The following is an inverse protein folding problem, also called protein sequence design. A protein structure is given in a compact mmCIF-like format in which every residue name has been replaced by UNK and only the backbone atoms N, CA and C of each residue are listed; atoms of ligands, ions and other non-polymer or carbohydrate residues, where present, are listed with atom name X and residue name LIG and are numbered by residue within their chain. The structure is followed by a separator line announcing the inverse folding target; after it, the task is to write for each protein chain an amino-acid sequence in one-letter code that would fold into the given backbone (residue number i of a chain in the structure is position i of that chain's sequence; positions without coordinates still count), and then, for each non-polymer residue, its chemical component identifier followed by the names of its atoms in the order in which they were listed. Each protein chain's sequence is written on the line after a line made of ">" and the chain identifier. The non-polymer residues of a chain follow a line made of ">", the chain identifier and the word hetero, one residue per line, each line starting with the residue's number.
data_IF_611603117305
#
_entry.id   IF_611603117305
#
_cell.length_a   1.000
_cell.length_b   1.000
_cell.length_c   1.000
_cell.angle_alpha   90.00
_cell.angle_beta   90.00
_cell.angle_gamma   90.00
#
_symmetry.space_group_name_H-M   'P 1'
#
loop_
_entity.id
_entity.type
_entity.pdbx_description
1 polymer ?
#
# COMPACT_ATOMS: atom_id res chain seq x y z
N UNK A 1 6.29 37.88 -71.09
CA UNK A 1 5.49 38.31 -70.06
C UNK A 1 5.77 37.21 -69.04
N UNK A 2 5.97 37.73 -67.60
CA UNK A 2 6.12 36.90 -66.37
C UNK A 2 6.23 35.42 -66.27
N UNK A 3 6.79 34.37 -66.06
CA UNK A 3 7.31 34.22 -64.71
C UNK A 3 6.12 33.86 -63.81
N UNK A 4 5.91 31.94 -63.52
CA UNK A 4 5.16 31.82 -62.47
C UNK A 4 6.14 30.23 -61.82
N UNK A 5 6.60 30.98 -60.71
CA UNK A 5 7.49 29.91 -59.97
C UNK A 5 6.39 29.10 -59.23
N UNK A 6 6.31 27.33 -59.39
CA UNK A 6 5.59 26.82 -58.16
C UNK A 6 7.06 26.24 -57.72
N UNK A 7 6.89 26.70 -56.33
CA UNK A 7 7.45 26.11 -55.27
C UNK A 7 6.97 25.10 -54.64
N UNK A 8 7.11 23.70 -55.27
CA UNK A 8 6.74 22.98 -53.74
C UNK A 8 6.94 23.12 -52.75
N UNK A 9 6.25 23.67 -51.87
CA UNK A 9 6.46 23.80 -50.38
C UNK A 9 6.25 22.84 -49.95
N UNK A 10 7.13 21.39 -49.52
CA UNK A 10 6.89 20.14 -48.93
C UNK A 10 6.91 20.73 -46.99
N UNK A 11 5.39 20.24 -46.53
CA UNK A 11 4.82 20.28 -45.58
C UNK A 11 5.43 19.46 -44.68
N UNK A 12 6.66 19.47 -44.32
CA UNK A 12 6.69 18.16 -43.66
C UNK A 12 6.09 18.30 -41.97
N UNK A 13 5.13 17.82 -42.15
CA UNK A 13 4.18 17.56 -40.62
C UNK A 13 5.08 16.75 -39.96
N UNK A 14 5.33 17.21 -38.49
CA UNK A 14 5.60 17.17 -37.72
C UNK A 14 4.63 16.74 -36.72
N UNK A 15 4.78 15.27 -36.74
CA UNK A 15 3.90 14.08 -35.98
C UNK A 15 4.29 14.14 -34.59
N UNK A 16 4.11 15.53 -33.49
CA UNK A 16 4.37 15.27 -32.41
C UNK A 16 3.73 14.04 -31.68
N UNK A 17 4.36 13.48 -31.20
CA UNK A 17 3.68 11.81 -30.47
C UNK A 17 3.63 12.77 -29.43
N UNK A 18 2.13 12.77 -28.70
CA UNK A 18 1.97 13.09 -27.07
C UNK A 18 2.15 11.99 -26.77
N UNK A 19 2.78 11.72 -25.75
CA UNK A 19 3.17 10.84 -24.83
C UNK A 19 2.12 10.97 -24.04
N UNK A 20 1.08 10.23 -24.42
CA UNK A 20 -0.40 10.27 -23.34
C UNK A 20 0.10 9.57 -22.19
N UNK A 21 0.16 11.12 -20.78
CA UNK A 21 0.45 10.46 -19.56
C UNK A 21 -0.67 9.39 -19.32
N UNK A 22 -0.22 8.98 -18.70
CA UNK A 22 -0.69 7.35 -18.36
C UNK A 22 -1.53 8.05 -16.87
N UNK A 23 -3.03 8.44 -17.42
CA UNK A 23 -3.79 8.79 -16.43
C UNK A 23 -4.01 7.43 -15.45
N UNK A 24 -3.53 7.80 -14.11
CA UNK A 24 -3.99 6.29 -13.32
C UNK A 24 -5.05 7.07 -11.92
N UNK A 25 -6.11 6.44 -11.99
CA UNK A 25 -7.07 7.19 -10.76
C UNK A 25 -7.94 5.80 -10.22
N UNK A 26 -8.41 6.13 -9.24
CA UNK A 26 -8.91 4.89 -8.57
C UNK A 26 -9.97 5.68 -7.33
N UNK A 27 -10.94 5.03 -7.24
CA UNK A 27 -11.83 5.65 -5.56
C UNK A 27 -12.35 4.13 -4.96
N UNK A 28 -12.38 4.49 -4.03
CA UNK A 28 -13.56 2.90 -3.56
C UNK A 28 -15.12 3.75 -2.50
N UNK A 29 -15.65 3.07 -2.83
CA UNK A 29 -17.28 3.28 -2.44
C UNK A 29 -17.81 2.89 -1.72
N UNK A 30 -18.57 2.46 -1.06
CA UNK A 30 -19.16 1.57 0.11
C UNK A 30 -20.60 2.27 0.79
N UNK A 31 -21.03 1.21 1.74
CA UNK A 31 -22.23 1.19 2.00
C UNK A 31 -21.78 1.14 3.59
N UNK A 32 -22.76 1.86 4.62
CA UNK A 32 -22.82 1.55 5.92
C UNK A 32 -23.86 1.01 5.97
N UNK A 33 -23.54 0.09 7.15
CA UNK A 33 -24.71 -0.81 8.10
C UNK A 33 -24.57 -1.38 8.86
N UNK A 34 -25.70 -2.28 9.36
CA UNK A 34 -26.11 -2.30 11.16
C UNK A 34 -23.83 -3.44 11.17
N UNK A 35 -24.13 -4.08 9.83
CA UNK A 35 -23.00 -4.93 10.36
C UNK A 35 -21.58 -4.52 9.89
N UNK A 36 -21.53 -3.03 9.86
CA UNK A 36 -20.20 -2.63 9.07
C UNK A 36 -20.13 -1.80 7.99
N UNK A 37 -19.18 -1.41 7.01
CA UNK A 37 -18.85 -0.78 6.06
C UNK A 37 -18.48 -1.82 5.02
N UNK A 38 -19.09 -1.97 3.86
CA UNK A 38 -19.37 -2.87 2.73
C UNK A 38 -18.19 -2.16 1.58
N UNK A 39 -17.02 -1.88 0.85
CA UNK A 39 -16.95 -1.79 0.16
C UNK A 39 -16.77 -1.86 -1.55
N UNK A 40 -16.52 -1.04 -2.23
CA UNK A 40 -16.26 -1.35 -3.58
C UNK A 40 -15.11 -0.70 -4.29
N UNK A 41 -14.12 -1.15 -4.85
CA UNK A 41 -13.36 -0.30 -5.72
C UNK A 41 -13.01 -0.45 -7.47
N UNK A 42 -12.74 1.19 -7.64
CA UNK A 42 -12.93 1.28 -9.31
C UNK A 42 -11.09 1.87 -9.63
N UNK A 43 -10.87 1.17 -10.62
CA UNK A 43 -9.47 1.79 -10.86
C UNK A 43 -8.91 1.91 -12.26
N UNK A 44 -7.94 2.11 -12.59
CA UNK A 44 -7.49 2.00 -14.20
C UNK A 44 -8.11 2.97 -14.54
N UNK A 45 -8.81 4.38 -13.65
CA UNK A 45 -9.33 5.44 -14.58
C UNK A 45 -8.81 6.70 -14.87
N UNK A 46 -8.88 7.25 -16.04
CA UNK A 46 -8.40 8.49 -16.57
C UNK A 46 -8.69 9.84 -15.80
N UNK A 47 -9.00 9.73 -14.71
CA UNK A 47 -9.32 11.17 -13.70
C UNK A 47 -9.84 10.10 -12.37
N UNK A 48 -9.97 10.92 -11.76
CA UNK A 48 -10.50 10.93 -10.30
C UNK A 48 -12.00 11.45 -10.54
N UNK A 49 -12.61 12.10 -11.40
CA UNK A 49 -13.82 11.99 -11.07
C UNK A 49 -14.52 10.64 -11.68
N UNK A 50 -14.08 10.06 -13.16
CA UNK A 50 -14.37 8.76 -13.42
C UNK A 50 -14.31 7.67 -12.65
N UNK A 51 -13.38 8.01 -11.81
CA UNK A 51 -12.93 7.06 -11.18
C UNK A 51 -14.19 6.84 -9.80
N UNK A 52 -14.79 8.21 -9.14
CA UNK A 52 -15.66 8.47 -8.45
C UNK A 52 -17.22 7.89 -8.32
N UNK A 53 -17.44 8.28 -9.77
CA UNK A 53 -18.42 7.88 -10.89
C UNK A 53 -18.50 5.75 -10.72
N UNK A 54 -17.38 5.65 -11.46
CA UNK A 54 -17.32 4.03 -11.27
C UNK A 54 -17.65 3.64 -10.28
N UNK A 55 -16.90 3.78 -9.20
CA UNK A 55 -17.05 3.47 -7.83
C UNK A 55 -18.47 3.40 -7.91
N UNK A 56 -19.28 4.57 -7.77
CA UNK A 56 -20.54 4.11 -6.82
C UNK A 56 -21.48 3.57 -7.72
N UNK A 57 -21.54 3.85 -8.82
CA UNK A 57 -22.28 2.77 -10.38
C UNK A 57 -22.10 1.13 -9.68
N UNK A 58 -20.46 0.47 -9.41
CA UNK A 58 -20.70 0.14 -8.98
C UNK A 58 -21.07 -0.91 -7.45
N UNK A 59 -21.28 0.71 -6.89
CA UNK A 59 -22.07 0.14 -5.46
C UNK A 59 -22.74 0.15 -5.09
N UNK A 60 -23.59 0.81 -6.27
CA UNK A 60 -25.29 0.74 -6.29
C UNK A 60 -25.37 -0.53 -6.72
N UNK A 61 -24.80 -0.99 -7.65
CA UNK A 61 -25.34 -2.81 -8.43
C UNK A 61 -24.94 -3.80 -7.40
N UNK A 62 -23.91 -3.47 -7.17
CA UNK A 62 -23.22 -4.78 -5.82
C UNK A 62 -23.98 -4.71 -4.13
N UNK A 63 -24.03 -3.83 -3.88
CA UNK A 63 -24.29 -3.34 -2.51
C UNK A 63 -25.73 -2.53 -2.41
N UNK A 64 -26.26 -1.77 -3.10
CA UNK A 64 -27.58 -1.18 -3.09
C UNK A 64 -28.65 -2.03 -3.60
N UNK A 65 -28.52 -3.50 -3.85
CA UNK A 65 -29.48 -4.11 -4.51
C UNK A 65 -30.07 -4.72 -3.09
N UNK A 66 -31.03 -3.73 -2.76
CA UNK A 66 -32.56 -4.02 -1.58
C UNK A 66 -32.28 -2.96 -0.58
N UNK A 67 -33.97 -2.90 -0.68
CA UNK A 67 -34.27 -1.76 0.07
C UNK A 67 -34.12 -1.48 1.84
N UNK A 68 -32.93 -2.22 2.56
CA UNK A 68 -31.79 -1.99 3.74
C UNK A 68 -30.96 -1.41 3.26
N UNK A 69 -30.45 -1.39 2.02
CA UNK A 69 -28.88 -1.12 1.99
C UNK A 69 -28.73 0.43 1.94
N UNK A 70 -27.89 0.77 3.09
CA UNK A 70 -27.50 2.11 3.63
C UNK A 70 -27.04 2.84 2.01
N UNK A 71 -26.77 4.12 2.11
CA UNK A 71 -26.43 5.12 1.06
C UNK A 71 -25.20 4.54 0.73
N UNK A 72 -24.64 4.44 -0.89
CA UNK A 72 -23.31 4.45 -1.34
C UNK A 72 -23.23 5.83 -1.52
N UNK A 73 -21.57 5.80 -1.08
CA UNK A 73 -21.25 6.68 -1.13
C UNK A 73 -19.36 6.47 -1.25
N UNK A 74 -18.79 7.61 -1.82
CA UNK A 74 -17.40 7.44 -2.29
C UNK A 74 -16.70 7.60 -0.70
N UNK A 75 -15.66 6.82 -0.31
CA UNK A 75 -14.75 7.07 1.26
C UNK A 75 -13.59 7.61 0.44
N UNK A 76 -13.17 7.28 -0.60
CA UNK A 76 -11.56 7.92 -1.03
C UNK A 76 -11.75 7.41 -2.15
N UNK A 77 -10.94 8.66 -2.87
CA UNK A 77 -10.34 8.88 -4.22
C UNK A 77 -9.05 9.33 -4.15
N UNK A 78 -7.87 8.52 -5.18
CA UNK A 78 -6.81 9.09 -5.79
C UNK A 78 -6.29 9.03 -7.05
N UNK A 79 -5.01 9.63 -7.37
CA UNK A 79 -4.70 9.66 -8.55
C UNK A 79 -3.50 8.45 -8.37
N UNK A 80 -2.94 8.00 -9.85
CA UNK A 80 -1.71 6.99 -9.15
C UNK A 80 -0.97 7.36 -9.87
N UNK A 81 -0.12 6.47 -10.91
CA UNK A 81 0.45 5.05 -10.08
C UNK A 81 0.69 5.17 -8.45
N UNK A 82 -0.47 3.93 -7.84
CA UNK A 82 -0.11 4.18 -6.72
C UNK A 82 -0.84 2.57 -5.80
N UNK A 83 -0.01 1.74 -4.43
CA UNK A 83 -0.55 1.11 -4.02
C UNK A 83 -2.34 1.62 -3.27
N UNK A 84 -2.98 0.90 -3.18
CA UNK A 84 -4.07 1.05 -2.30
C UNK A 84 -4.22 -0.10 -1.53
N UNK A 85 -4.51 0.12 -0.09
CA UNK A 85 -5.06 -1.06 1.11
C UNK A 85 -6.33 -0.47 1.48
N UNK A 86 -7.36 -1.16 1.83
CA UNK A 86 -8.17 -1.27 3.01
C UNK A 86 -8.29 -2.19 4.09
N UNK A 87 -8.48 -1.73 4.96
CA UNK A 87 -8.26 -2.53 6.29
C UNK A 87 -9.43 -2.28 7.62
N UNK A 88 -9.78 -3.48 8.07
CA UNK A 88 -11.12 -3.48 7.98
C UNK A 88 -11.16 -3.47 9.68
N UNK A 89 -11.59 -2.54 10.58
CA UNK A 89 -12.04 -2.95 11.93
C UNK A 89 -12.61 -4.04 12.70
N UNK A 90 -12.85 -4.33 13.64
CA UNK A 90 -13.72 -5.56 14.45
C UNK A 90 -15.28 -4.83 14.67
N UNK A 91 -15.42 -3.83 14.85
CA UNK A 91 -16.54 -2.71 14.56
C UNK A 91 -16.93 -3.15 13.02
N UNK A 92 -16.61 -3.33 11.93
CA UNK A 92 -16.86 -2.48 11.05
C UNK A 92 -16.87 -1.85 10.67
N UNK A 93 -15.77 -0.60 11.28
CA UNK A 93 -15.03 0.49 10.80
C UNK A 93 -14.65 0.25 9.38
N UNK A 94 -13.69 0.90 8.46
CA UNK A 94 -12.67 1.11 7.24
C UNK A 94 -11.78 1.92 7.31
N UNK A 95 -10.40 1.48 7.54
CA UNK A 95 -9.54 2.92 6.70
C UNK A 95 -9.02 2.34 5.61
N UNK A 96 -8.87 3.40 4.69
CA UNK A 96 -8.80 3.23 3.49
C UNK A 96 -7.37 4.28 3.26
N UNK A 97 -6.45 3.90 2.35
CA UNK A 97 -4.83 4.70 2.35
C UNK A 97 -4.51 4.03 1.30
N UNK A 98 -3.71 5.26 0.19
CA UNK A 98 -2.38 5.18 -0.77
C UNK A 98 -0.98 5.30 -0.62
N UNK A 99 -0.58 4.47 -0.83
CA UNK A 99 1.31 4.81 -1.21
C UNK A 99 2.16 3.89 -2.16
N UNK A 100 3.31 4.51 -1.91
CA UNK A 100 4.38 4.53 -3.28
C UNK A 100 4.85 2.76 -3.16
N UNK A 101 4.63 2.31 -1.91
CA UNK A 101 4.68 0.41 -1.72
C UNK A 101 3.38 0.27 -1.12
N UNK A 102 3.75 -1.04 -0.75
CA UNK A 102 2.73 -2.25 -0.77
C UNK A 102 2.68 -1.74 0.48
N UNK A 103 3.90 -1.89 1.84
CA UNK A 103 3.64 -1.59 3.04
C UNK A 103 3.08 0.00 3.46
N UNK A 104 3.58 0.71 2.75
CA UNK A 104 2.61 2.11 2.95
C UNK A 104 1.90 2.60 3.14
N UNK A 105 0.94 2.15 2.12
CA UNK A 105 -0.38 1.89 1.53
C UNK A 105 -1.26 0.95 3.03
N UNK A 106 -0.44 -0.27 3.50
CA UNK A 106 -1.39 -0.93 3.99
C UNK A 106 -1.08 -0.05 5.57
N UNK A 107 0.43 -0.13 5.90
CA UNK A 107 0.50 1.04 7.20
C UNK A 107 -0.33 2.27 7.44
N UNK A 108 -0.44 2.85 6.13
CA UNK A 108 -1.91 4.17 6.76
C UNK A 108 -2.79 3.83 6.73
N UNK A 109 -3.52 2.70 5.44
CA UNK A 109 -4.45 2.63 5.93
C UNK A 109 -4.95 1.95 6.89
N UNK A 110 -4.11 1.20 8.17
CA UNK A 110 -4.09 0.64 9.41
C UNK A 110 -4.09 2.09 10.17
N UNK A 111 -3.35 3.18 10.34
CA UNK A 111 -3.72 3.49 11.00
C UNK A 111 -5.21 4.66 11.00
N UNK A 112 -5.47 4.81 9.47
CA UNK A 112 -6.64 5.84 9.13
C UNK A 112 -7.66 4.57 10.19
N UNK A 113 -7.66 3.68 9.89
CA UNK A 113 -8.96 2.53 10.78
C UNK A 113 -9.08 2.47 11.79
N UNK A 114 -7.63 2.52 12.65
CA UNK A 114 -7.62 2.80 14.32
C UNK A 114 -8.24 3.29 15.15
N UNK A 115 -8.41 4.64 13.66
CA UNK A 115 -9.46 5.98 14.43
C UNK A 115 -11.30 5.56 14.70
N UNK A 116 -11.40 4.34 13.83
CA UNK A 116 -12.91 3.97 14.23
C UNK A 116 -12.97 2.78 14.63
N UNK A 117 -11.93 2.24 15.51
CA UNK A 117 -12.03 1.09 16.17
C UNK A 117 -11.18 -0.16 16.25
N UNK A 118 -10.94 -1.19 16.81
CA UNK A 118 -9.52 -2.47 17.00
C UNK A 118 -9.57 -2.70 15.19
N UNK A 119 -8.31 -2.40 14.86
CA UNK A 119 -8.08 -3.33 13.43
C UNK A 119 -7.41 -4.03 13.39
N UNK A 120 -7.26 -5.19 12.18
CA UNK A 120 -6.12 -6.29 12.13
C UNK A 120 -5.52 -5.92 10.57
N UNK A 121 -4.52 -6.13 10.31
CA UNK A 121 -4.29 -6.37 8.89
C UNK A 121 -4.97 -8.02 8.11
N UNK A 122 -5.41 -8.81 8.78
CA UNK A 122 -5.22 -9.96 8.65
C UNK A 122 -6.73 -9.72 7.38
N UNK A 123 -6.49 -10.23 6.32
CA UNK A 123 -7.42 -9.90 5.31
C UNK A 123 -7.65 -8.64 4.81
N UNK A 124 -6.91 -8.20 4.78
CA UNK A 124 -6.34 -6.29 4.28
C UNK A 124 -6.50 -6.50 2.88
N UNK A 125 -7.13 -6.06 2.31
CA UNK A 125 -7.64 -6.04 0.85
C UNK A 125 -6.13 -4.83 0.25
N UNK A 126 -5.96 -5.15 -1.06
CA UNK A 126 -4.23 -4.57 -1.71
C UNK A 126 -4.69 -4.71 -2.97
N UNK A 127 -4.42 -3.67 -3.68
CA UNK A 127 -4.13 -3.60 -5.31
C UNK A 127 -3.01 -2.25 -5.42
N UNK A 128 -2.74 -2.14 -6.66
CA UNK A 128 -1.76 -1.93 -7.47
C UNK A 128 -2.58 -1.16 -8.52
N UNK A 129 -2.71 0.32 -8.49
CA UNK A 129 -3.17 0.60 -9.92
C UNK A 129 -2.75 1.36 -10.69
N UNK A 130 -2.30 0.94 -11.84
CA UNK A 130 -1.06 1.32 -12.66
C UNK A 130 -1.76 2.18 -14.06
N UNK A 131 -2.88 2.21 -14.30
CA UNK A 131 -3.75 3.17 -14.77
C UNK A 131 -4.06 2.11 -16.13
N UNK A 132 -4.52 3.38 -17.13
CA UNK A 132 -4.85 2.94 -18.48
C UNK A 132 -3.59 3.00 -19.46
N UNK A 133 -2.10 2.44 -19.16
CA UNK A 133 -0.69 2.71 -19.83
C UNK A 133 -0.61 1.33 -21.04
N UNK A 134 -0.64 1.42 -22.10
CA UNK A 134 0.28 0.41 -22.67
C UNK A 134 1.30 0.24 -22.76
N UNK A 135 1.67 -1.42 -22.01
CA UNK A 135 2.88 -1.40 -22.17
C UNK A 135 4.16 -1.32 -21.11
N UNK A 136 3.35 -1.13 -19.88
CA UNK A 136 4.41 -0.33 -18.97
C UNK A 136 4.67 -2.17 -17.55
N UNK A 137 5.80 -2.36 -18.11
CA UNK A 137 6.34 -3.69 -17.23
C UNK A 137 5.94 -3.63 -15.72
N UNK A 138 5.27 -3.95 -15.12
CA UNK A 138 5.12 -3.69 -13.33
C UNK A 138 6.69 -3.19 -12.92
N UNK A 139 6.62 -2.38 -12.33
CA UNK A 139 8.03 -2.86 -11.44
C UNK A 139 7.75 -3.48 -10.84
N UNK A 140 8.89 -4.71 -10.40
CA UNK A 140 9.04 -6.57 -10.18
C UNK A 140 8.13 -6.01 -8.69
N UNK A 141 7.24 -6.84 -8.22
CA UNK A 141 6.56 -7.10 -7.16
C UNK A 141 7.99 -7.65 -6.79
N UNK A 142 8.64 -6.44 -5.51
CA UNK A 142 9.22 -6.61 -4.52
C UNK A 142 8.87 -8.02 -4.21
N UNK A 143 10.25 -9.36 -4.63
CA UNK A 143 10.05 -10.19 -3.83
C UNK A 143 9.43 -10.75 -2.94
N UNK A 144 8.26 -11.16 -2.65
CA UNK A 144 7.21 -11.41 -1.66
C UNK A 144 8.34 -12.35 -0.77
N UNK A 145 9.32 -11.52 0.39
CA UNK A 145 10.35 -12.41 1.29
C UNK A 145 9.55 -13.28 1.30
N UNK A 146 10.46 -14.33 1.35
CA UNK A 146 10.10 -15.45 1.62
C UNK A 146 9.19 -16.14 2.74
N UNK A 147 8.00 -16.12 3.11
CA UNK A 147 7.19 -16.46 3.48
C UNK A 147 8.45 -17.05 5.12
N UNK A 148 8.43 -16.54 6.47
CA UNK A 148 9.82 -16.79 6.65
C UNK A 148 9.31 -18.84 7.25
N UNK A 149 10.25 -19.06 6.39
CA UNK A 149 10.07 -20.63 6.51
C UNK A 149 10.04 -20.88 7.86
N UNK A 150 8.89 -21.75 8.65
CA UNK A 150 8.96 -21.62 9.45
C UNK A 150 9.72 -22.16 10.53
N UNK A 151 10.87 -21.59 11.04
CA UNK A 151 12.10 -22.14 11.61
C UNK A 151 12.16 -21.62 13.10
N UNK A 152 11.61 -22.50 13.41
CA UNK A 152 11.03 -22.89 14.66
C UNK A 152 12.36 -23.10 15.32
N UNK A 153 12.75 -21.78 16.34
CA UNK A 153 13.34 -21.58 17.64
C UNK A 153 13.58 -22.70 18.33
N UNK A 154 14.50 -23.26 18.84
CA UNK A 154 14.09 -24.69 19.61
C UNK A 154 13.81 -23.48 21.18
N UNK A 155 12.72 -23.63 21.69
CA UNK A 155 12.74 -23.35 22.87
C UNK A 155 13.20 -24.26 24.36
N UNK A 156 14.31 -23.56 25.21
CA UNK A 156 14.49 -24.54 26.52
C UNK A 156 15.85 -24.93 25.88
N UNK A 157 16.72 -24.92 24.71
CA UNK A 157 17.89 -25.35 25.00
C UNK A 157 18.85 -23.75 24.85
N UNK A 158 20.24 -24.02 25.30
CA UNK A 158 21.09 -22.91 25.46
C UNK A 158 21.86 -23.27 23.80
N UNK A 159 20.93 -22.38 22.93
CA UNK A 159 21.21 -22.77 21.25
C UNK A 159 22.24 -21.42 21.29
N UNK A 160 23.41 -21.62 20.33
CA UNK A 160 24.84 -20.71 19.78
C UNK A 160 23.85 -20.08 19.07
N UNK A 161 23.75 -18.27 19.29
CA UNK A 161 23.38 -17.34 18.50
C UNK A 161 24.34 -16.36 18.18
N UNK A 162 24.01 -15.99 16.67
CA UNK A 162 25.01 -14.74 16.70
C UNK A 162 24.14 -13.77 16.17
N UNK A 163 24.29 -12.37 16.77
CA UNK A 163 23.58 -11.41 16.31
C UNK A 163 24.25 -10.08 16.04
N UNK A 164 23.83 -9.18 14.58
CA UNK A 164 24.40 -8.65 13.95
C UNK A 164 23.52 -7.36 13.93
N UNK A 165 23.77 -6.34 14.62
CA UNK A 165 22.48 -4.91 14.61
C UNK A 165 23.83 -3.70 13.66
N UNK A 166 22.84 -3.08 12.85
CA UNK A 166 23.21 -1.84 12.00
C UNK A 166 22.20 -0.80 12.38
N UNK A 167 22.41 0.02 12.86
CA UNK A 167 21.32 1.24 13.56
C UNK A 167 20.46 1.04 14.14
N UNK A 168 20.14 -0.59 14.47
CA UNK A 168 18.87 -0.82 15.60
C UNK A 168 18.37 -1.94 15.25
N UNK A 169 18.11 -1.94 13.54
CA UNK A 169 17.83 -3.01 12.78
C UNK A 169 19.12 -4.31 12.84
N UNK A 170 18.55 -5.48 13.82
CA UNK A 170 19.34 -7.01 14.24
C UNK A 170 18.71 -8.09 13.32
N UNK A 171 19.94 -8.56 13.23
CA UNK A 171 19.71 -10.09 12.73
C UNK A 171 20.21 -10.78 13.46
N UNK A 172 19.41 -11.82 13.96
CA UNK A 172 20.32 -13.33 14.90
C UNK A 172 19.85 -14.55 14.54
N UNK A 173 21.30 -14.86 13.96
CA UNK A 173 21.10 -16.28 13.62
C UNK A 173 21.24 -17.15 14.43
N UNK A 174 20.69 -18.41 14.53
CA UNK A 174 20.44 -19.21 15.51
C UNK A 174 21.38 -20.82 14.86
N UNK A 175 22.48 -21.58 15.77
CA UNK A 175 22.96 -22.52 15.49
C UNK A 175 22.27 -23.31 14.06
N UNK A 176 20.30 -23.22 14.40
CA UNK A 176 20.54 -24.55 13.09
C UNK A 176 20.10 -23.69 11.40
N UNK A 177 20.85 -22.54 11.68
CA UNK A 177 20.68 -21.32 10.48
C UNK A 177 19.36 -20.91 10.29
N UNK A 178 18.80 -20.72 11.88
CA UNK A 178 17.21 -19.62 11.47
C UNK A 178 18.06 -18.25 11.66
N UNK A 179 17.32 -17.32 11.44
CA UNK A 179 17.63 -15.95 11.27
C UNK A 179 16.35 -15.69 11.47
N UNK A 180 16.53 -14.40 12.44
CA UNK A 180 15.19 -13.19 12.64
C UNK A 180 15.91 -12.12 12.55
N UNK A 181 14.81 -11.00 11.94
CA UNK A 181 14.70 -9.72 12.09
C UNK A 181 14.18 -8.84 12.92
N UNK A 182 14.85 -8.14 13.59
CA UNK A 182 13.97 -8.01 15.15
C UNK A 182 14.63 -6.24 14.84
N UNK A 183 14.41 -4.88 15.65
CA UNK A 183 14.73 -3.60 16.00
C UNK A 183 15.05 -4.15 17.37
N UNK A 184 15.92 -3.60 17.72
CA UNK A 184 16.94 -3.38 19.21
C UNK A 184 16.15 -2.45 19.99
N UNK A 185 16.14 -2.61 21.20
CA UNK A 185 15.32 -1.84 22.20
C UNK A 185 15.98 -0.79 21.74
N UNK A 186 15.31 0.45 22.10
CA UNK A 186 16.55 1.94 22.19
C UNK A 186 16.19 1.92 23.79
N UNK A 187 17.44 2.02 24.29
CA UNK A 187 17.98 2.35 26.23
C UNK A 187 18.13 3.76 26.30
N UNK A 188 17.90 4.04 27.44
CA UNK A 188 19.35 5.22 28.25
C UNK A 188 19.66 4.52 28.95
N UNK A 189 21.27 5.09 28.42
CA UNK A 189 22.39 5.04 29.03
C UNK A 189 22.32 5.91 30.37
N UNK A 190 22.08 5.54 31.28
CA UNK A 190 22.58 6.07 33.11
C UNK A 190 23.66 6.69 33.04
N UNK A 191 24.37 6.25 32.70
CA UNK A 191 25.87 7.03 32.72
C UNK A 191 26.24 8.18 31.35
N UNK A 192 26.30 7.99 30.62
CA UNK A 192 26.32 8.79 29.31
C UNK A 192 24.77 9.36 29.17
N UNK A 193 23.73 9.05 30.15
CA UNK A 193 22.84 10.29 29.63
C UNK A 193 22.65 9.84 27.82
N UNK A 194 22.74 8.90 27.06
CA UNK A 194 22.85 8.96 25.87
C UNK A 194 21.49 7.27 25.16
N UNK A 195 21.00 7.41 24.42
CA UNK A 195 19.93 6.26 24.14
C UNK A 195 20.78 5.34 22.96
N UNK A 196 21.02 4.33 23.30
CA UNK A 196 21.67 3.31 22.92
C UNK A 196 21.01 1.78 22.36
N UNK A 197 21.01 1.57 21.10
CA UNK A 197 20.61 0.34 20.80
C UNK A 197 21.15 -0.70 21.52
N UNK A 198 20.22 -1.69 21.89
CA UNK A 198 20.56 -2.91 22.93
C UNK A 198 19.63 -3.68 22.08
N UNK A 199 20.07 -5.08 21.98
CA UNK A 199 19.86 -6.21 20.87
C UNK A 199 18.67 -7.33 22.08
N UNK A 200 18.77 -7.53 23.16
CA UNK A 200 18.81 -8.15 23.83
C UNK A 200 17.55 -7.58 25.23
N UNK A 201 17.06 -6.04 24.42
CA UNK A 201 16.11 -5.22 25.79
C UNK A 201 17.10 -4.25 26.11
N UNK A 202 16.51 -3.50 27.24
CA UNK A 202 17.04 -2.80 27.94
C UNK A 202 17.46 -3.44 29.96
N UNK A 203 18.63 -3.77 30.13
CA UNK A 203 18.82 -4.12 31.35
C UNK A 203 17.98 -3.48 32.03
N UNK A 204 16.97 -4.06 32.63
CA UNK A 204 16.21 -4.04 34.26
C UNK A 204 16.59 -3.89 35.29
N UNK A 205 17.74 -3.10 35.72
CA UNK A 205 18.44 -3.49 36.59
C UNK A 205 17.66 -2.97 38.48
N UNK A 206 17.03 -5.16 38.81
CA UNK A 206 16.43 -5.01 39.71
C UNK A 206 17.57 -5.12 41.08
#
# INVERSE_FOLDING_TARGET
>A
MRWLRFLSTTFVGLMILACGQADAASAVAGVRSAGGVRVVYATNQTSMAKAKLAALERCRSRLGAGGRGGRCEVLMAGNGPAYWAVVHASNGEVGIALGETEEAALQDAFVVCQRGGQCTTDGAQMWFDDGQGPGKRLPPKQAAQPAPTQCRIPTGQVVRMRTRCVNGECIRTYENGCTIRFQAARCLDRETNTYVWRPNGCDDDS
#
